data_IF_819182315345
#
_entry.id   IF_819182315345
#
_cell.length_a   1.000
_cell.length_b   1.000
_cell.length_c   1.000
_cell.angle_alpha   90.00
_cell.angle_beta   90.00
_cell.angle_gamma   90.00
#
_symmetry.space_group_name_H-M   'P 1'
#
loop_
_entity.id
_entity.type
_entity.pdbx_description
1 polymer ?
#
# COMPACT_ATOMS: atom_id res chain seq x y z
N UNK A 1 15.15 -69.02 41.09
CA UNK A 1 14.90 -67.82 41.91
C UNK A 1 14.57 -66.84 41.09
N UNK A 2 12.79 -66.62 40.86
CA UNK A 2 12.44 -65.59 40.26
C UNK A 2 12.08 -64.32 40.85
N UNK A 3 12.26 -63.37 40.09
CA UNK A 3 11.12 -61.95 40.49
C UNK A 3 10.42 -61.96 39.71
N UNK A 4 9.85 -60.72 40.57
CA UNK A 4 8.37 -60.46 39.69
C UNK A 4 8.71 -59.13 39.27
N UNK A 5 7.80 -58.87 37.97
CA UNK A 5 7.68 -57.71 36.95
C UNK A 5 6.46 -56.85 38.04
N UNK A 6 7.02 -55.84 37.67
CA UNK A 6 6.35 -54.83 38.32
C UNK A 6 5.33 -54.35 36.88
N UNK A 7 4.06 -53.90 37.23
CA UNK A 7 3.22 -53.46 36.11
C UNK A 7 2.94 -52.29 36.57
N UNK A 8 3.22 -51.32 35.68
CA UNK A 8 3.07 -49.98 35.49
C UNK A 8 1.58 -49.68 34.79
N UNK A 9 0.71 -49.29 35.54
CA UNK A 9 -0.72 -49.14 34.24
C UNK A 9 -0.59 -47.23 34.17
N UNK A 10 -0.74 -47.38 32.71
CA UNK A 10 -0.39 -46.18 32.21
C UNK A 10 -2.20 -45.55 32.44
N UNK A 11 -2.66 -44.25 32.76
CA UNK A 11 -3.97 -43.72 33.06
C UNK A 11 -4.41 -43.39 31.60
N UNK A 12 -5.05 -43.45 30.66
CA UNK A 12 -5.29 -42.71 29.89
C UNK A 12 -6.21 -41.40 30.37
N UNK A 13 -6.02 -40.26 30.00
CA UNK A 13 -6.91 -39.08 30.39
C UNK A 13 -7.43 -38.58 29.32
N UNK A 14 -8.77 -38.70 28.99
CA UNK A 14 -9.17 -38.35 27.73
C UNK A 14 -9.18 -36.74 27.35
N UNK A 15 -8.56 -36.26 26.61
CA UNK A 15 -8.89 -34.81 25.64
C UNK A 15 -9.83 -34.31 25.31
N UNK A 16 -10.67 -33.10 26.45
CA UNK A 16 -12.10 -32.70 25.91
C UNK A 16 -11.55 -31.66 24.93
N UNK A 17 -11.18 -31.89 23.46
CA UNK A 17 -11.34 -30.54 22.60
C UNK A 17 -12.47 -29.62 22.55
N UNK A 18 -12.38 -29.14 23.51
CA UNK A 18 -13.70 -27.84 23.54
C UNK A 18 -13.40 -26.59 22.46
N UNK A 19 -14.28 -27.03 21.74
CA UNK A 19 -13.87 -25.79 20.06
C UNK A 19 -14.89 -24.53 20.95
N UNK A 20 -14.01 -23.73 21.19
CA UNK A 20 -13.86 -22.35 21.63
C UNK A 20 -14.40 -21.20 20.09
N UNK A 21 -15.71 -21.10 19.80
CA UNK A 21 -16.26 -20.50 18.63
C UNK A 21 -15.80 -18.62 19.12
N UNK A 22 -14.70 -18.14 18.72
CA UNK A 22 -14.74 -16.85 18.92
C UNK A 22 -15.46 -16.00 18.31
N UNK A 23 -16.81 -15.80 18.74
CA UNK A 23 -17.46 -14.94 18.55
C UNK A 23 -16.60 -13.52 18.70
N UNK A 24 -16.82 -12.64 17.48
CA UNK A 24 -15.46 -11.65 17.24
C UNK A 24 -16.55 -10.30 18.17
N UNK A 25 -15.38 -9.88 19.54
CA UNK A 25 -15.72 -8.74 19.78
C UNK A 25 -15.06 -7.50 18.99
N UNK A 26 -15.87 -6.85 18.60
CA UNK A 26 -15.85 -5.44 17.96
C UNK A 26 -15.93 -5.00 19.27
N UNK A 27 -14.50 -4.40 20.12
CA UNK A 27 -14.69 -3.71 21.16
C UNK A 27 -13.59 -2.66 20.98
N UNK A 28 -14.42 -1.15 20.91
CA UNK A 28 -13.33 -0.08 21.06
C UNK A 28 -11.86 0.00 21.87
N UNK A 29 -10.33 0.12 21.20
CA UNK A 29 -9.43 0.05 22.22
C UNK A 29 -9.35 1.54 23.20
N UNK A 30 -9.68 1.93 23.50
CA UNK A 30 -10.35 3.27 24.60
C UNK A 30 -8.86 3.65 25.22
N UNK A 31 -7.53 3.90 24.26
CA UNK A 31 -6.40 4.88 24.58
C UNK A 31 -6.05 6.17 23.77
N UNK A 32 -7.06 6.16 23.10
CA UNK A 32 -6.72 7.72 22.25
C UNK A 32 -8.25 8.48 22.07
N UNK A 33 -8.09 9.39 22.29
CA UNK A 33 -9.50 9.98 22.74
C UNK A 33 -10.76 9.79 21.65
N UNK A 34 -10.92 9.03 21.57
CA UNK A 34 -12.52 9.33 20.84
C UNK A 34 -13.10 8.96 19.56
N UNK A 35 -11.32 8.19 18.72
CA UNK A 35 -11.00 8.17 17.36
C UNK A 35 -11.25 6.38 17.16
N UNK A 36 -12.53 5.84 16.86
CA UNK A 36 -12.64 4.82 16.46
C UNK A 36 -11.31 4.13 15.69
N UNK A 37 -10.43 3.13 15.29
CA UNK A 37 -9.25 2.72 14.38
C UNK A 37 -10.18 1.88 13.40
N UNK A 38 -10.00 2.22 12.29
CA UNK A 38 -10.81 0.91 11.74
C UNK A 38 -10.00 0.09 11.22
N UNK A 39 -9.86 -1.28 10.98
CA UNK A 39 -9.71 -2.80 10.31
C UNK A 39 -10.51 -3.12 9.98
N UNK A 40 -9.87 -3.61 8.63
CA UNK A 40 -10.40 -5.11 8.27
C UNK A 40 -9.51 -6.06 7.93
N UNK A 41 -10.36 -7.08 7.95
CA UNK A 41 -9.42 -8.68 7.81
C UNK A 41 -8.93 -9.12 6.59
N UNK A 42 -8.24 -9.03 5.93
CA UNK A 42 -7.66 -9.52 4.18
C UNK A 42 -6.41 -10.67 4.73
N UNK A 43 -6.87 -11.65 4.19
CA UNK A 43 -6.01 -13.21 3.84
C UNK A 43 -5.36 -12.91 5.79
N UNK A 44 -6.40 -13.09 6.77
CA UNK A 44 -5.99 -13.42 8.10
C UNK A 44 -5.10 -12.69 8.27
N UNK A 45 -5.30 -10.83 8.31
CA UNK A 45 -4.23 -9.91 8.75
C UNK A 45 -4.97 -8.75 8.89
N UNK A 46 -4.66 -7.82 10.16
CA UNK A 46 -5.02 -6.68 10.22
C UNK A 46 -4.98 -5.70 8.98
N UNK A 47 -6.06 -4.92 8.44
CA UNK A 47 -5.42 -3.98 7.12
C UNK A 47 -6.03 -2.71 8.41
N UNK A 48 -5.43 -1.56 8.54
CA UNK A 48 -5.85 -0.49 9.28
C UNK A 48 -6.03 0.32 7.53
N UNK A 49 -7.14 1.13 8.29
CA UNK A 49 -7.32 2.32 6.99
C UNK A 49 -7.91 3.43 7.86
N UNK A 50 -8.20 5.09 7.22
CA UNK A 50 -8.65 5.83 7.75
C UNK A 50 -10.10 6.24 6.74
N UNK A 51 -10.78 6.96 7.12
CA UNK A 51 -12.00 7.45 6.20
C UNK A 51 -11.73 9.52 6.44
N UNK A 52 -11.96 10.08 5.44
CA UNK A 52 -12.16 11.65 5.48
C UNK A 52 -12.74 11.84 4.79
N UNK A 53 -13.55 13.22 4.91
CA UNK A 53 -14.65 13.75 3.98
C UNK A 53 -16.13 12.84 3.35
N UNK A 54 -16.81 13.41 3.53
CA UNK A 54 -18.36 13.07 3.69
C UNK A 54 -18.93 13.15 1.88
N UNK A 55 -18.32 13.69 1.32
CA UNK A 55 -18.83 14.02 -0.14
C UNK A 55 -18.38 12.55 -0.90
N UNK A 56 -19.17 12.23 -1.85
CA UNK A 56 -19.22 10.88 -3.57
C UNK A 56 -18.53 12.24 -4.49
N UNK A 57 -17.66 11.32 -5.25
CA UNK A 57 -17.48 9.73 -5.32
C UNK A 57 -16.56 9.66 -4.22
N UNK A 58 -16.26 8.56 -3.88
CA UNK A 58 -14.83 7.78 -3.45
C UNK A 58 -13.82 7.94 -4.04
N UNK A 59 -12.45 8.28 -2.76
CA UNK A 59 -11.14 8.09 -3.58
C UNK A 59 -10.23 7.68 -2.88
N UNK A 60 -9.49 6.34 -3.21
CA UNK A 60 -8.90 5.50 -2.70
C UNK A 60 -7.19 5.90 -3.10
N UNK A 61 -7.05 6.32 -1.59
CA UNK A 61 -5.02 6.65 -1.14
C UNK A 61 -4.48 5.71 -0.73
N UNK A 62 -3.02 5.45 -1.71
CA UNK A 62 -2.45 4.46 -1.14
C UNK A 62 -0.95 4.95 -1.14
N UNK A 63 -0.11 5.08 -0.43
CA UNK A 63 1.03 5.64 -0.11
C UNK A 63 2.21 5.08 -0.67
N UNK A 64 3.65 5.16 -0.75
CA UNK A 64 4.43 4.68 -1.15
C UNK A 64 5.30 3.66 -0.05
N UNK A 65 6.09 3.28 -0.71
CA UNK A 65 6.63 2.16 0.42
C UNK A 65 7.48 2.94 1.97
N UNK A 66 7.02 2.13 3.20
CA UNK A 66 7.46 2.95 4.48
C UNK A 66 7.12 4.43 4.70
N UNK A 67 6.22 4.49 3.70
CA UNK A 67 5.49 6.19 4.31
C UNK A 67 4.04 5.90 5.12
N UNK A 68 4.29 6.14 6.31
CA UNK A 68 2.66 5.83 6.48
C UNK A 68 1.51 6.90 6.34
N UNK A 69 0.05 6.32 6.92
CA UNK A 69 -1.04 7.07 6.69
C UNK A 69 -1.10 8.63 6.97
N UNK A 70 0.14 8.86 7.92
CA UNK A 70 -0.17 10.04 8.94
C UNK A 70 0.41 11.56 7.46
N UNK A 71 1.77 10.78 6.64
CA UNK A 71 1.89 11.34 5.75
C UNK A 71 1.03 12.41 4.70
N UNK A 72 -0.10 11.88 4.48
CA UNK A 72 -1.44 12.38 3.41
C UNK A 72 -2.19 13.24 4.15
N UNK A 73 -2.24 13.31 5.55
CA UNK A 73 -2.24 14.03 6.39
C UNK A 73 -1.10 16.02 6.55
N UNK A 74 -0.42 15.37 6.94
CA UNK A 74 0.91 16.14 6.52
C UNK A 74 1.02 16.91 5.56
N UNK A 75 1.00 16.47 4.55
CA UNK A 75 1.02 17.46 2.90
C UNK A 75 -0.14 17.80 2.52
N UNK A 76 -1.60 17.93 3.17
CA UNK A 76 -2.54 18.32 2.96
C UNK A 76 -2.82 17.72 1.99
N UNK A 77 -2.83 16.97 1.60
CA UNK A 77 -3.54 16.14 0.63
C UNK A 77 -5.01 15.90 1.08
N UNK A 78 -5.15 15.29 2.21
CA UNK A 78 -6.71 15.29 2.73
C UNK A 78 -7.45 16.41 3.31
N UNK A 79 -6.60 17.46 3.49
CA UNK A 79 -7.64 18.58 3.72
C UNK A 79 -8.03 19.14 2.66
N UNK A 80 -7.41 18.77 1.16
CA UNK A 80 -7.82 19.31 -0.56
C UNK A 80 -8.71 18.55 -0.60
N UNK A 81 -8.00 17.59 -0.84
CA UNK A 81 -9.06 16.41 -1.54
C UNK A 81 -10.82 16.03 -0.82
N UNK A 82 -10.61 16.27 0.62
CA UNK A 82 -11.70 15.75 1.10
C UNK A 82 -13.11 16.52 1.27
N UNK A 83 -12.72 18.24 0.32
CA UNK A 83 -13.60 18.95 0.12
C UNK A 83 -14.48 18.79 -1.13
N UNK A 84 -13.93 17.37 -1.96
CA UNK A 84 -14.37 16.78 -3.45
C UNK A 84 -14.93 15.21 -3.02
N UNK A 85 -14.62 15.01 -2.60
CA UNK A 85 -14.28 13.10 -1.88
C UNK A 85 -14.61 13.07 -0.98
N UNK A 86 -14.96 11.56 -0.51
CA UNK A 86 -14.82 11.11 0.44
C UNK A 86 -14.07 9.81 0.09
N UNK A 87 -12.52 10.23 1.41
CA UNK A 87 -11.45 9.70 0.86
C UNK A 87 -11.18 8.08 1.80
N UNK A 88 -10.79 7.22 1.03
CA UNK A 88 -10.13 5.73 2.27
C UNK A 88 -8.70 5.91 1.95
N UNK A 89 -8.09 6.06 3.15
CA UNK A 89 -6.76 5.80 3.16
C UNK A 89 -6.12 4.96 3.85
N UNK A 90 -5.54 3.65 3.16
CA UNK A 90 -4.90 2.57 3.65
C UNK A 90 -3.42 2.36 4.40
N UNK A 91 -3.43 2.16 5.50
CA UNK A 91 -2.19 1.34 5.73
C UNK A 91 -1.49 0.28 5.30
N UNK A 92 -0.46 -0.05 4.55
CA UNK A 92 -0.50 -0.97 3.68
C UNK A 92 0.13 -2.23 4.89
N UNK A 93 -0.28 -3.59 4.34
CA UNK A 93 0.47 -4.26 5.35
C UNK A 93 1.56 -4.44 5.75
N UNK A 94 2.32 -4.57 6.37
CA UNK A 94 4.25 -4.54 7.07
C UNK A 94 4.61 -3.01 7.80
N UNK A 95 3.50 -1.83 7.43
CA UNK A 95 3.38 -0.21 7.65
C UNK A 95 2.62 0.09 9.01
N UNK A 96 2.65 0.62 9.89
CA UNK A 96 2.15 1.48 10.59
C UNK A 96 1.04 0.28 11.57
N UNK A 97 0.04 0.73 11.82
CA UNK A 97 -0.91 -0.10 12.62
C UNK A 97 -1.60 -1.50 11.86
N UNK A 98 -0.85 -1.35 10.63
CA UNK A 98 -1.84 -2.57 10.03
C UNK A 98 -0.64 -3.68 10.47
N UNK A 99 -0.63 -5.26 10.24
CA UNK A 99 -0.14 -6.37 11.01
C UNK A 99 1.25 -6.52 10.30
N UNK A 100 2.09 -7.08 10.58
CA UNK A 100 3.79 -7.58 9.94
C UNK A 100 3.50 -8.69 9.66
N UNK A 101 3.57 -9.21 9.26
CA UNK A 101 3.46 -11.06 9.04
C UNK A 101 4.81 -11.63 8.47
N UNK A 102 5.88 -12.33 8.28
CA UNK A 102 7.24 -12.71 8.49
C UNK A 102 6.74 -13.47 6.81
N UNK A 103 5.76 -13.97 6.55
CA UNK A 103 5.39 -14.80 4.99
C UNK A 103 5.54 -13.58 3.97
N UNK A 104 6.29 -14.11 3.08
CA UNK A 104 6.57 -13.06 1.97
C UNK A 104 5.10 -12.91 1.25
N UNK A 105 4.62 -14.11 0.78
CA UNK A 105 3.24 -14.41 -0.14
C UNK A 105 2.50 -13.16 0.48
N UNK A 106 2.22 -12.54 1.51
CA UNK A 106 0.93 -11.93 1.94
C UNK A 106 1.60 -10.24 1.17
N UNK A 107 2.82 -9.97 1.08
CA UNK A 107 3.26 -8.69 0.58
C UNK A 107 3.26 -8.64 -0.94
N UNK A 108 2.95 -9.30 -1.74
CA UNK A 108 2.91 -9.81 -3.23
C UNK A 108 1.90 -8.30 -3.75
N UNK A 109 1.97 -7.96 -4.88
CA UNK A 109 1.63 -6.88 -5.26
C UNK A 109 -0.03 -7.24 -5.49
N UNK A 110 -0.31 -8.53 -5.96
CA UNK A 110 -1.65 -8.88 -5.81
C UNK A 110 -2.58 -9.28 -4.61
N UNK A 111 -1.40 -9.52 -3.48
CA UNK A 111 -2.36 -9.78 -2.18
C UNK A 111 -2.65 -8.34 -1.52
N UNK A 112 -1.80 -7.17 -1.77
CA UNK A 112 -2.32 -5.70 -1.67
C UNK A 112 -3.40 -5.32 -2.40
N UNK A 113 -3.69 -5.59 -3.45
CA UNK A 113 -4.67 -5.49 -4.36
C UNK A 113 -5.73 -6.12 -3.39
N UNK A 114 -5.83 -7.27 -3.12
CA UNK A 114 -6.86 -7.96 -2.51
C UNK A 114 -7.16 -7.26 -1.18
N UNK A 115 -6.29 -6.46 -0.81
CA UNK A 115 -6.50 -5.82 0.94
C UNK A 115 -7.26 -4.63 0.31
N UNK A 116 -7.05 -3.89 -1.01
CA UNK A 116 -7.80 -2.94 -1.12
C UNK A 116 -9.36 -2.82 -1.37
N UNK A 117 -9.78 -4.33 -2.07
CA UNK A 117 -10.98 -4.58 -2.34
C UNK A 117 -11.49 -5.04 -0.98
N UNK A 118 -10.61 -5.93 -0.31
CA UNK A 118 -11.11 -6.00 1.30
C UNK A 118 -11.34 -4.38 1.92
N UNK A 119 -10.77 -3.42 1.95
CA UNK A 119 -10.98 -2.23 2.39
C UNK A 119 -12.37 -1.51 1.84
N UNK A 120 -12.29 -1.73 0.48
CA UNK A 120 -13.52 -1.07 -0.39
C UNK A 120 -15.20 -2.00 0.05
N UNK A 121 -14.54 -3.43 0.15
CA UNK A 121 -16.10 -3.88 0.65
C UNK A 121 -16.60 -3.79 2.07
N UNK A 122 -15.74 -3.71 2.77
CA UNK A 122 -16.28 -2.82 4.17
C UNK A 122 -16.34 -1.47 4.22
N UNK A 123 -16.12 -0.59 3.57
CA UNK A 123 -16.65 0.63 3.27
C UNK A 123 -18.21 1.15 2.09
N UNK A 124 -18.31 -0.27 2.12
CA UNK A 124 -19.35 -0.59 1.19
C UNK A 124 -19.18 0.46 -0.54
N UNK A 125 -18.09 0.12 -1.14
CA UNK A 125 -17.83 0.88 -2.50
C UNK A 125 -17.46 0.03 -3.54
N UNK A 126 -18.43 -0.13 -4.56
CA UNK A 126 -18.35 -0.92 -5.35
C UNK A 126 -17.68 -0.05 -6.15
N UNK A 127 -17.36 0.89 -6.76
CA UNK A 127 -15.86 1.99 -7.45
C UNK A 127 -15.71 2.64 -7.03
N UNK A 128 -13.93 3.02 -6.98
CA UNK A 128 -13.71 4.35 -6.71
C UNK A 128 -12.64 4.75 -7.48
N UNK A 129 -12.55 6.10 -7.20
CA UNK A 129 -11.53 7.08 -8.03
C UNK A 129 -10.06 6.50 -7.39
N UNK A 130 -9.11 5.74 -7.86
CA UNK A 130 -7.90 5.19 -7.08
C UNK A 130 -6.73 6.64 -7.06
N UNK A 131 -5.55 6.95 -5.96
CA UNK A 131 -4.42 7.48 -6.00
C UNK A 131 -3.57 6.65 -5.58
N UNK A 132 -2.14 6.36 -6.49
CA UNK A 132 -1.33 5.49 -5.33
C UNK A 132 0.49 6.44 -5.89
N UNK A 133 1.12 6.75 -5.08
CA UNK A 133 1.89 7.11 -5.13
C UNK A 133 3.22 5.36 -4.69
N UNK A 134 4.22 5.24 -5.84
CA UNK A 134 5.46 3.89 -5.62
C UNK A 134 4.77 2.91 -5.57
N UNK A 135 4.86 2.16 -4.14
CA UNK A 135 4.19 0.85 -3.69
C UNK A 135 2.92 1.01 -4.43
N UNK A 136 1.69 2.00 -3.69
CA UNK A 136 0.56 2.40 -4.07
C UNK A 136 -0.10 2.18 -5.61
N UNK A 137 1.14 3.42 -6.51
CA UNK A 137 0.49 2.82 -8.17
C UNK A 137 0.89 1.35 -8.40
N UNK A 138 2.04 0.90 -7.99
CA UNK A 138 2.15 -0.67 -8.33
C UNK A 138 1.10 -1.61 -8.00
N UNK A 139 0.02 -1.24 -7.06
CA UNK A 139 -1.03 -1.87 -6.70
C UNK A 139 -2.28 -0.88 -7.19
N UNK A 140 -2.48 0.00 -7.71
CA UNK A 140 -3.52 0.90 -8.67
C UNK A 140 -3.31 -0.05 -10.19
N UNK A 141 -2.29 0.17 -10.55
CA UNK A 141 -1.92 -0.99 -12.09
C UNK A 141 -2.20 -2.15 -11.83
N UNK A 142 -2.13 -2.44 -11.02
CA UNK A 142 -2.67 -4.47 -11.04
C UNK A 142 -3.88 -4.33 -10.88
N UNK A 143 -4.88 -3.38 -9.95
CA UNK A 143 -6.45 -3.46 -10.08
C UNK A 143 -6.80 -3.07 -11.44
N UNK A 144 -6.67 -1.80 -11.95
CA UNK A 144 -6.91 -1.80 -12.90
C UNK A 144 -6.79 -2.74 -13.96
N UNK A 145 -6.15 -3.62 -14.06
CA UNK A 145 -6.10 -5.22 -15.09
C UNK A 145 -6.86 -6.08 -13.95
N UNK A 146 -6.79 -6.46 -13.15
CA UNK A 146 -7.31 -7.71 -12.71
C UNK A 146 -8.85 -7.38 -11.99
N UNK A 147 -9.57 -5.93 -11.82
CA UNK A 147 -10.73 -5.85 -11.36
C UNK A 147 -10.71 -4.33 -11.70
N UNK A 148 -11.03 -4.34 -13.12
CA UNK A 148 -11.24 -3.08 -13.50
C UNK A 148 -12.45 -2.19 -13.02
N UNK A 149 -13.52 -3.17 -12.68
CA UNK A 149 -15.27 -2.44 -12.42
C UNK A 149 -14.97 -1.91 -11.09
N UNK A 150 -13.57 -1.69 -10.24
CA UNK A 150 -13.75 -1.38 -9.19
C UNK A 150 -12.81 -0.11 -8.95
N UNK A 151 -12.55 0.47 -10.32
CA UNK A 151 -11.71 1.27 -10.58
C UNK A 151 -11.92 2.26 -11.61
N UNK A 152 -12.78 3.65 -11.17
CA UNK A 152 -13.24 4.35 -12.18
C UNK A 152 -12.21 4.87 -12.95
N UNK A 153 -11.22 5.31 -11.89
CA UNK A 153 -10.10 6.29 -12.33
C UNK A 153 -8.83 5.79 -11.29
N UNK A 154 -7.51 5.86 -12.19
CA UNK A 154 -6.59 6.15 -11.93
C UNK A 154 -5.31 7.20 -12.41
N UNK A 155 -5.10 7.44 -11.19
CA UNK A 155 -3.69 8.56 -11.02
C UNK A 155 -2.22 8.04 -10.35
N UNK A 156 -1.40 7.97 -10.85
CA UNK A 156 -0.14 7.15 -10.22
C UNK A 156 0.75 7.91 -10.07
N UNK A 157 1.85 8.29 -9.26
CA UNK A 157 3.11 8.81 -9.30
C UNK A 157 4.04 7.47 -9.23
N UNK A 158 5.76 7.81 -9.36
CA UNK A 158 6.67 7.24 -8.99
C UNK A 158 6.79 5.88 -9.27
N UNK A 159 6.27 5.21 -10.18
CA UNK A 159 5.69 4.00 -10.78
C UNK A 159 5.48 3.85 -12.00
N UNK A 160 5.47 2.50 -12.77
CA UNK A 160 5.24 2.40 -13.98
C UNK A 160 4.88 1.04 -14.22
N UNK A 161 3.63 0.64 -15.04
CA UNK A 161 2.90 -1.04 -15.18
C UNK A 161 4.01 -1.88 -15.51
N UNK A 162 5.14 -2.09 -15.54
CA UNK A 162 6.66 -2.93 -16.10
C UNK A 162 7.31 -3.75 -15.45
N UNK A 163 7.64 -4.36 -15.37
CA UNK A 163 8.58 -5.17 -14.73
C UNK A 163 10.04 -4.59 -14.23
N UNK A 164 10.33 -4.28 -12.99
CA UNK A 164 11.24 -3.44 -12.71
C UNK A 164 13.15 -3.67 -12.92
N UNK A 165 13.10 -4.33 -13.92
CA UNK A 165 14.52 -4.87 -14.75
C UNK A 165 15.97 -3.80 -14.47
N UNK A 166 15.19 -3.05 -14.82
CA UNK A 166 16.46 -1.75 -14.99
C UNK A 166 17.02 -1.46 -13.74
N UNK A 167 16.02 -1.73 -12.76
CA UNK A 167 16.04 -1.10 -11.19
C UNK A 167 16.75 -2.44 -10.15
N UNK A 168 16.62 -3.57 -10.80
CA UNK A 168 17.25 -4.35 -9.73
C UNK A 168 18.32 -4.24 -8.98
N UNK A 169 19.15 -4.18 -9.43
CA UNK A 169 21.01 -3.69 -8.87
C UNK A 169 20.19 -2.81 -7.15
N UNK A 170 19.64 -1.50 -7.83
CA UNK A 170 19.12 -0.58 -6.66
C UNK A 170 18.49 -0.78 -5.76
N UNK A 171 17.51 -1.88 -6.06
CA UNK A 171 16.99 -2.73 -5.35
C UNK A 171 16.61 -3.32 -4.50
N UNK A 172 18.07 -4.47 -5.14
CA UNK A 172 18.63 -5.12 -3.68
C UNK A 172 19.45 -4.45 -3.19
N UNK A 173 20.13 -3.57 -3.80
CA UNK A 173 20.78 -2.68 -2.64
C UNK A 173 20.10 -1.92 -1.39
N UNK A 174 18.72 -1.65 -1.82
CA UNK A 174 18.02 -1.36 -0.77
C UNK A 174 17.30 -1.71 0.04
N UNK A 175 16.87 -3.47 -0.64
CA UNK A 175 16.63 -4.27 0.41
C UNK A 175 17.63 -4.63 1.62
N UNK A 176 18.89 -4.76 0.84
CA UNK A 176 20.11 -5.07 1.59
C UNK A 176 20.34 -4.24 2.92
N UNK A 177 19.87 -3.30 2.32
CA UNK A 177 20.19 -2.15 3.75
C UNK A 177 19.07 -2.24 4.60
N UNK A 178 17.71 -2.67 4.38
CA UNK A 178 16.72 -2.90 5.32
C UNK A 178 17.19 -3.85 6.18
N UNK A 179 17.38 -5.17 5.63
CA UNK A 179 17.55 -6.46 6.30
C UNK A 179 18.58 -6.68 6.92
N UNK A 180 19.73 -5.67 6.72
CA UNK A 180 20.82 -5.24 7.87
C UNK A 180 20.51 -4.14 8.54
N UNK A 181 18.86 -3.99 8.67
CA UNK A 181 19.31 -2.74 9.42
C UNK A 181 19.21 -1.54 9.57
N UNK A 182 19.14 -0.88 8.57
CA UNK A 182 20.45 0.06 8.06
C UNK A 182 19.34 1.11 7.38
N UNK A 183 18.16 1.53 8.28
CA UNK A 183 16.49 1.74 8.01
C UNK A 183 16.85 3.10 8.12
N UNK A 184 18.01 3.96 8.50
CA UNK A 184 18.42 5.46 8.34
C UNK A 184 18.73 5.65 7.06
N UNK A 185 19.88 4.92 6.99
CA UNK A 185 20.43 4.86 5.66
C UNK A 185 19.45 4.56 4.81
N UNK A 186 18.85 3.67 4.27
CA UNK A 186 17.50 4.11 3.77
C UNK A 186 16.50 5.04 3.60
N UNK A 187 16.00 5.21 4.73
CA UNK A 187 15.36 6.52 4.68
C UNK A 187 15.86 8.16 3.83
N UNK A 188 17.59 7.95 4.33
CA UNK A 188 18.07 9.48 3.95
C UNK A 188 18.52 8.83 2.09
N UNK A 189 18.52 8.22 1.66
CA UNK A 189 18.75 7.49 0.31
C UNK A 189 17.29 7.81 -0.70
N UNK A 190 16.08 6.98 -0.04
CA UNK A 190 15.23 7.07 -0.74
C UNK A 190 13.92 8.16 -0.21
N UNK A 191 13.87 8.25 0.78
CA UNK A 191 13.13 8.99 1.15
C UNK A 191 13.86 10.88 1.62
N UNK A 192 15.01 10.95 0.85
CA UNK A 192 15.50 12.01 1.69
C UNK A 192 14.88 13.42 1.75
N UNK A 193 13.78 13.89 0.47
CA UNK A 193 12.73 14.73 0.44
C UNK A 193 11.75 14.51 1.34
N UNK A 194 11.27 13.54 1.93
CA UNK A 194 10.68 13.36 3.14
C UNK A 194 10.37 13.94 4.25
N UNK A 195 9.78 14.64 4.48
CA UNK A 195 9.69 15.77 5.91
C UNK A 195 8.80 14.92 6.94
N UNK A 196 9.61 13.61 7.79
CA UNK A 196 8.75 12.79 8.18
C UNK A 196 9.17 12.93 9.51
N UNK A 197 8.17 13.30 10.26
CA UNK A 197 8.33 13.67 11.75
C UNK A 197 9.61 12.77 12.79
N UNK A 198 9.77 13.29 13.59
CA UNK A 198 10.45 12.38 14.85
C UNK A 198 9.87 11.00 14.89
N UNK A 199 8.22 11.34 15.54
CA UNK A 199 7.35 10.41 15.66
C UNK A 199 7.27 8.80 14.35
N UNK A 200 6.95 9.45 13.14
CA UNK A 200 7.15 8.59 12.22
C UNK A 200 8.49 8.12 11.97
N UNK A 201 9.64 8.70 12.33
CA UNK A 201 10.74 8.44 11.75
C UNK A 201 10.79 7.15 13.26
N UNK A 202 10.52 6.94 14.04
CA UNK A 202 10.91 6.43 15.33
C UNK A 202 9.76 5.38 15.09
N UNK A 203 9.25 5.67 14.44
CA UNK A 203 7.68 3.92 14.04
C UNK A 203 8.64 3.30 13.40
N UNK A 204 9.17 3.72 12.30
CA UNK A 204 9.55 3.51 11.07
C UNK A 204 10.96 2.59 11.55
N UNK A 205 11.78 3.51 12.54
CA UNK A 205 12.87 2.39 13.06
C UNK A 205 12.78 1.40 14.07
N UNK A 206 11.73 1.36 15.05
CA UNK A 206 10.79 0.32 15.52
C UNK A 206 10.19 -0.75 14.81
N UNK A 207 10.05 -0.43 13.62
CA UNK A 207 9.49 -1.43 12.59
C UNK A 207 10.51 -2.73 12.70
N UNK A 208 10.04 -3.80 11.66
CA UNK A 208 10.96 -5.07 11.84
C UNK A 208 11.43 -4.84 10.72
N UNK A 209 13.04 -4.93 10.32
CA UNK A 209 13.98 -4.63 9.32
C UNK A 209 13.60 -5.89 8.61
N UNK A 210 13.22 -7.21 8.99
CA UNK A 210 12.88 -8.61 8.03
C UNK A 210 11.80 -8.53 7.52
N UNK A 211 10.42 -7.62 7.80
CA UNK A 211 9.38 -7.62 7.27
C UNK A 211 9.39 -6.18 5.94
N UNK A 212 9.86 -5.18 6.70
CA UNK A 212 10.61 -4.28 5.56
C UNK A 212 11.53 -5.06 4.63
N UNK A 213 12.51 -5.48 4.58
CA UNK A 213 12.97 -6.05 3.61
C UNK A 213 12.37 -7.22 2.63
N UNK A 214 11.43 -8.31 3.36
CA UNK A 214 10.74 -8.96 2.50
C UNK A 214 9.61 -8.18 1.72
N UNK A 215 8.78 -7.44 2.35
CA UNK A 215 8.18 -6.59 1.83
C UNK A 215 8.84 -5.87 0.34
N UNK A 216 9.49 -5.00 0.26
CA UNK A 216 10.33 -4.85 -0.60
C UNK A 216 10.64 -5.65 -2.25
N UNK A 217 11.21 -6.64 -1.18
CA UNK A 217 11.38 -8.01 -2.15
C UNK A 217 10.52 -8.34 -3.15
N UNK A 218 9.55 -8.81 -2.33
CA UNK A 218 8.00 -8.67 -2.96
C UNK A 218 7.75 -7.80 -4.33
N UNK A 219 7.69 -6.86 -3.93
CA UNK A 219 7.40 -5.49 -4.69
C UNK A 219 8.24 -5.56 -6.22
N UNK A 220 9.45 -5.28 -5.81
CA UNK A 220 10.69 -5.84 -6.73
C UNK A 220 10.41 -7.07 -7.92
N UNK A 221 9.83 -8.04 -7.17
CA UNK A 221 9.61 -9.13 -7.96
C UNK A 221 8.22 -9.17 -8.64
N UNK A 222 7.83 -7.78 -8.78
CA UNK A 222 6.34 -7.89 -9.48
C UNK A 222 6.59 -7.84 -11.27
N UNK A 223 6.21 -8.56 -11.67
CA UNK A 223 6.19 -8.76 -13.14
C UNK A 223 5.68 -7.69 -14.30
N UNK A 224 5.05 -6.62 -13.45
CA UNK A 224 3.99 -5.75 -14.12
C UNK A 224 3.08 -6.17 -13.93
N UNK A 225 2.53 -5.64 -15.35
CA UNK A 225 0.52 -5.81 -15.37
C UNK A 225 0.87 -7.49 -16.70
N UNK A 226 -0.19 -7.82 -16.34
CA UNK A 226 -0.59 -9.22 -16.99
C UNK A 226 -1.09 -8.72 -19.01
N UNK A 227 -1.48 -7.93 -19.03
CA UNK A 227 -2.46 -7.66 -20.01
C UNK A 227 -1.61 -6.64 -20.82
N UNK A 228 -1.87 -6.26 -21.95
CA UNK A 228 -1.12 -5.37 -23.02
C UNK A 228 -1.61 -4.00 -23.01
N UNK A 229 -1.35 -3.02 -22.41
CA UNK A 229 -1.43 -1.34 -21.96
C UNK A 229 -2.68 -1.32 -22.42
N UNK A 230 -2.79 -1.16 -23.90
CA UNK A 230 -3.86 -1.23 -25.16
C UNK A 230 -5.27 -1.40 -24.65
N UNK A 231 -5.41 -2.71 -23.55
CA UNK A 231 -6.99 -3.29 -23.27
C UNK A 231 -7.20 -2.64 -22.14
N UNK A 232 -6.16 -1.99 -21.42
CA UNK A 232 -6.05 -1.52 -20.48
C UNK A 232 -7.64 0.14 -20.22
N UNK A 233 -9.27 0.05 -20.09
CA UNK A 233 -9.90 0.98 -20.39
C UNK A 233 -10.36 2.11 -19.36
N UNK A 234 -9.77 1.61 -18.05
CA UNK A 234 -9.58 2.73 -17.13
C UNK A 234 -8.59 3.94 -17.73
N UNK A 235 -9.27 5.34 -17.80
CA UNK A 235 -9.01 5.99 -17.55
C UNK A 235 -7.46 6.75 -16.68
N UNK A 236 -6.62 6.84 -17.11
CA UNK A 236 -5.57 7.08 -16.17
C UNK A 236 -4.53 8.29 -16.50
N UNK A 237 -4.25 9.01 -15.62
CA UNK A 237 -3.32 10.07 -15.13
C UNK A 237 -1.73 9.83 -14.85
N UNK A 238 -1.01 10.05 -14.79
CA UNK A 238 0.35 9.35 -14.90
C UNK A 238 1.33 10.58 -14.77
N UNK A 239 1.94 10.89 -13.34
CA UNK A 239 2.75 11.81 -12.98
C UNK A 239 4.10 11.31 -13.29
N UNK A 240 5.23 12.33 -13.41
CA UNK A 240 6.61 12.01 -13.76
C UNK A 240 7.45 12.88 -13.57
N UNK A 241 8.36 12.98 -13.51
CA UNK A 241 9.55 14.26 -13.74
C UNK A 241 10.78 14.16 -14.56
N UNK A 242 11.32 14.48 -15.75
CA UNK A 242 11.97 14.17 -16.46
C UNK A 242 13.47 14.02 -15.85
N UNK A 243 13.53 14.06 -14.59
CA UNK A 243 14.89 13.39 -13.93
C UNK A 243 14.82 12.05 -13.27
N UNK A 244 13.65 11.68 -13.38
CA UNK A 244 13.02 10.33 -12.67
C UNK A 244 14.20 9.40 -13.87
N UNK A 245 14.74 8.42 -13.23
CA UNK A 245 14.66 7.04 -13.56
C UNK A 245 13.36 6.47 -14.50
N UNK A 246 12.33 6.32 -13.93
CA UNK A 246 11.30 6.10 -14.91
C UNK A 246 10.29 6.92 -15.57
N UNK A 247 10.94 7.89 -15.73
CA UNK A 247 10.57 8.95 -17.07
C UNK A 247 10.17 8.20 -18.01
N UNK A 248 10.48 7.76 -18.79
CA UNK A 248 10.42 7.09 -20.26
C UNK A 248 9.49 5.66 -20.22
N UNK A 249 9.66 4.97 -19.07
CA UNK A 249 8.70 4.10 -18.41
C UNK A 249 7.05 4.60 -18.61
N UNK A 250 7.07 5.38 -17.70
CA UNK A 250 5.58 6.19 -16.99
C UNK A 250 5.30 6.98 -18.68
N UNK A 251 6.13 7.41 -19.27
CA UNK A 251 6.16 8.42 -20.38
C UNK A 251 4.88 7.91 -21.39
N UNK A 252 5.90 6.19 -21.60
CA UNK A 252 5.62 4.98 -23.03
C UNK A 252 4.23 4.29 -22.42
N UNK A 253 3.92 4.53 -21.31
CA UNK A 253 2.85 3.63 -20.33
C UNK A 253 1.21 4.35 -20.79
N UNK A 254 1.58 5.88 -20.00
CA UNK A 254 0.90 6.43 -20.38
C UNK A 254 -0.05 7.06 -22.10
N UNK A 255 0.92 6.95 -23.07
CA UNK A 255 0.58 6.35 -24.95
C UNK A 255 -0.05 5.30 -24.94
N UNK A 256 0.26 4.30 -24.74
CA UNK A 256 0.11 3.03 -24.63
C UNK A 256 -1.73 2.48 -24.09
N UNK A 257 -1.82 3.29 -23.06
CA UNK A 257 -2.90 3.21 -22.73
C UNK A 257 -4.65 3.97 -23.23
N UNK A 258 -5.33 3.83 -24.01
CA UNK A 258 -6.10 3.96 -24.78
C UNK A 258 -6.89 5.36 -23.96
N UNK A 259 -6.98 4.98 -22.68
CA UNK A 259 -7.70 6.45 -21.99
C UNK A 259 -6.47 7.19 -20.97
N UNK A 260 -5.04 6.56 -21.40
CA UNK A 260 -3.88 7.06 -20.57
C UNK A 260 -3.24 8.46 -20.90
N UNK A 261 -3.19 9.07 -19.70
CA UNK A 261 -2.10 10.84 -20.22
C UNK A 261 -0.89 10.73 -19.08
N UNK A 262 -0.40 11.43 -19.61
CA UNK A 262 0.95 12.09 -18.33
C UNK A 262 0.98 13.39 -18.68
N UNK A 263 2.11 13.05 -17.45
CA UNK A 263 1.75 14.93 -16.83
C UNK A 263 3.27 15.01 -16.51
N UNK A 264 4.21 15.93 -17.12
CA UNK A 264 5.66 16.29 -16.62
C UNK A 264 5.32 17.05 -15.81
N UNK A 265 5.87 16.61 -14.55
CA UNK A 265 6.34 18.01 -13.18
C UNK A 265 7.74 18.85 -13.44
N UNK A 266 7.28 19.61 -13.25
CA UNK A 266 8.17 20.91 -13.46
C UNK A 266 9.82 20.71 -12.58
N UNK A 267 9.83 19.83 -11.73
CA UNK A 267 10.91 19.90 -10.35
C UNK A 267 12.02 18.77 -11.66
N UNK A 268 13.10 19.01 -11.35
CA UNK A 268 14.09 18.01 -11.56
C UNK A 268 14.54 16.53 -10.46
N UNK A 269 13.55 16.73 -9.02
CA UNK A 269 14.05 15.80 -8.28
C UNK A 269 12.93 14.50 -8.25
N UNK A 270 13.41 13.28 -8.11
CA UNK A 270 12.86 12.58 -7.85
C UNK A 270 12.01 12.63 -6.56
N UNK A 271 10.47 12.65 -6.77
CA UNK A 271 9.62 12.72 -5.60
C UNK A 271 8.33 11.28 -6.22
N UNK A 272 8.47 11.17 -4.98
CA UNK A 272 7.18 10.22 -5.42
C UNK A 272 5.25 10.83 -5.57
N UNK A 273 5.76 11.91 -5.69
CA UNK A 273 4.75 13.17 -5.70
C UNK A 273 4.12 13.70 -4.33
N UNK A 274 3.88 12.77 -3.17
CA UNK A 274 3.33 12.67 -2.17
C UNK A 274 3.88 13.89 -1.09
N UNK A 275 5.14 14.10 -1.62
CA UNK A 275 5.49 15.64 -0.72
C UNK A 275 5.68 16.93 -1.30
N UNK A 276 4.98 16.73 -2.85
CA UNK A 276 4.73 17.70 -3.64
C UNK A 276 3.15 18.02 -4.26
N UNK A 277 2.65 18.13 -3.06
CA UNK A 277 0.91 18.63 -3.01
C UNK A 277 0.59 19.70 -4.25
N UNK A 278 1.42 20.59 -4.37
CA UNK A 278 1.22 21.93 -5.18
C UNK A 278 1.70 21.46 -6.52
N UNK A 279 2.66 20.22 -6.85
CA UNK A 279 2.70 19.87 -8.19
C UNK A 279 1.56 19.05 -9.14
N UNK A 280 1.12 18.26 -8.16
CA UNK A 280 -0.29 16.82 -7.87
C UNK A 280 -1.39 17.91 -8.19
N UNK A 281 -1.82 18.21 -6.88
CA UNK A 281 -3.21 18.61 -6.62
C UNK A 281 -3.86 19.01 -7.65
N UNK A 282 -3.56 20.36 -8.49
CA UNK A 282 -4.33 21.21 -9.60
C UNK A 282 -4.54 19.82 -11.05
N UNK A 283 -3.23 19.60 -11.27
CA UNK A 283 -3.43 18.84 -12.40
C UNK A 283 -4.25 17.50 -12.16
N UNK A 284 -4.33 16.71 -11.21
CA UNK A 284 -4.90 15.69 -10.59
C UNK A 284 -6.40 16.23 -10.38
N UNK A 285 -6.76 17.32 -10.00
CA UNK A 285 -8.57 17.56 -9.79
C UNK A 285 -8.95 18.33 -11.29
N UNK A 286 -7.85 18.35 -12.00
CA UNK A 286 -8.84 19.22 -13.26
C UNK A 286 -8.67 17.10 -14.22
N UNK A 287 -7.79 16.31 -14.03
CA UNK A 287 -8.32 15.18 -14.32
C UNK A 287 -9.55 14.17 -13.97
N UNK A 288 -9.72 14.48 -13.04
CA UNK A 288 -11.24 14.23 -12.26
C UNK A 288 -12.27 15.13 -12.29
N UNK A 289 -12.16 15.99 -13.11
CA UNK A 289 -13.24 17.01 -13.08
C UNK A 289 -13.33 16.73 -14.56
N UNK A 290 -12.60 16.30 -15.90
CA UNK A 290 -13.36 15.14 -16.87
C UNK A 290 -13.64 14.05 -16.93
N UNK A 291 -13.75 13.68 -15.79
CA UNK A 291 -14.43 12.56 -15.46
C UNK A 291 -15.75 12.20 -15.20
N UNK A 292 -16.31 13.50 -14.58
CA UNK A 292 -17.63 13.58 -14.25
C UNK A 292 -18.63 13.76 -15.37
#
# INVERSE_FOLDING_TARGET
MAHPAASTTVGVVPSALAAQTHRGRTGPDASSGGRTVPFVIANRQRIHYETAGEREPYLFLHGPFLVNLDAWWQTGYIEQLQETFRLVVIEPLGQGRSDAPLESGHYSIRARAAHVLEVLREVQVDCTHFLGFGLGAQVGFSLAVSHPDHIRTLATAGAHPYPLIDELQVLEEAQNQLCNGHIAAYLQQWHSEAHLSSEQQEQIANGNPEVYSTSLGESCRWEGVSEPLNSIRVSAQLFTATSEPRFLSVREAGRQMPNGRYTILPKNQYTHGLWHPDLILSPLQEFYRRQR
#
